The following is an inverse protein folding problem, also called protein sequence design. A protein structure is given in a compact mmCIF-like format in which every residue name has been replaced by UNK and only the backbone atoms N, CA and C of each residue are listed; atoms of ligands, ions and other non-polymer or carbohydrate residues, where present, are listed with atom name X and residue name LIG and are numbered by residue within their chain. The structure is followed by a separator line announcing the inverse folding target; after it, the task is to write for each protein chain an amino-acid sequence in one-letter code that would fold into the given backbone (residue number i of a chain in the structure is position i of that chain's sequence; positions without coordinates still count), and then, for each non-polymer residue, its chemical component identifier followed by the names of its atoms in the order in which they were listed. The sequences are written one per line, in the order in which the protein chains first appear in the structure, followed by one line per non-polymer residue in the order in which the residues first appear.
data_IF_301117077719
#
_entry.id   IF_301117077719
#
_cell.length_a   1.000
_cell.length_b   1.000
_cell.length_c   1.000
_cell.angle_alpha   90.00
_cell.angle_beta   90.00
_cell.angle_gamma   90.00
#
_symmetry.space_group_name_H-M   'P 1'
#
loop_
_entity.id
_entity.type
_entity.pdbx_description
1 polymer ?
#
# COMPACT_ATOMS: atom_id res chain seq x y z
N UNK A 1 -21.75 20.69 14.54
CA UNK A 1 -21.27 19.72 14.31
C UNK A 1 -21.12 19.02 12.71
N UNK A 2 -20.21 18.99 11.85
CA UNK A 2 -20.80 18.64 10.47
C UNK A 2 -21.10 17.11 10.55
N UNK A 3 -22.06 16.73 9.80
CA UNK A 3 -22.72 15.52 9.84
C UNK A 3 -21.77 14.91 8.28
N UNK A 4 -21.41 13.91 8.38
CA UNK A 4 -20.95 13.50 6.73
C UNK A 4 -21.90 12.71 6.32
N UNK A 5 -21.60 12.62 5.07
CA UNK A 5 -22.26 11.82 4.14
C UNK A 5 -21.69 10.92 3.50
N UNK A 6 -21.78 10.00 3.76
CA UNK A 6 -20.64 8.56 2.91
C UNK A 6 -21.23 8.01 1.76
N UNK A 7 -22.42 8.70 0.98
CA UNK A 7 -22.36 8.56 -0.15
C UNK A 7 -22.31 9.70 -1.00
N UNK A 8 -22.01 11.02 -0.63
CA UNK A 8 -21.56 12.14 -1.41
C UNK A 8 -20.15 11.66 -1.64
N UNK A 9 -20.07 11.43 -3.38
CA UNK A 9 -18.68 11.76 -3.64
C UNK A 9 -17.42 12.91 -3.59
N UNK A 10 -18.33 14.30 -3.19
CA UNK A 10 -17.60 15.59 -3.09
C UNK A 10 -17.42 15.54 -1.59
N UNK A 11 -18.24 14.94 -0.54
CA UNK A 11 -17.48 14.54 0.58
C UNK A 11 -16.50 13.47 0.67
N UNK A 12 -16.72 12.35 -0.03
CA UNK A 12 -15.83 11.23 0.02
C UNK A 12 -15.10 10.94 -1.20
N UNK A 13 -14.24 11.90 -1.42
CA UNK A 13 -13.74 11.55 -2.74
C UNK A 13 -12.56 10.42 -2.74
N UNK A 14 -12.63 9.18 -3.73
CA UNK A 14 -11.78 8.33 -4.00
C UNK A 14 -10.04 8.92 -3.91
N UNK A 15 -9.61 8.25 -2.84
CA UNK A 15 -8.54 8.34 -2.82
C UNK A 15 -7.21 7.96 -3.71
N UNK A 16 -6.47 9.34 -3.79
CA UNK A 16 -5.56 9.11 -4.82
C UNK A 16 -5.17 7.40 -5.05
N UNK A 17 -4.32 6.98 -4.25
CA UNK A 17 -4.07 5.53 -4.45
C UNK A 17 -4.77 4.32 -4.83
N UNK A 18 -6.16 4.63 -5.23
CA UNK A 18 -7.29 3.91 -5.74
C UNK A 18 -7.22 4.05 -6.93
N UNK A 19 -6.28 5.09 -7.78
CA UNK A 19 -7.01 5.82 -8.85
C UNK A 19 -6.12 4.70 -9.98
N UNK A 20 -4.96 4.15 -9.27
CA UNK A 20 -3.63 3.50 -10.20
C UNK A 20 -3.35 2.76 -9.83
N UNK A 21 -3.42 1.16 -9.67
CA UNK A 21 -2.68 -0.10 -9.69
C UNK A 21 -2.30 -0.67 -10.97
N UNK A 22 -1.33 0.30 -11.78
CA UNK A 22 -1.03 -0.80 -13.09
C UNK A 22 -0.92 -2.53 -12.71
N UNK A 23 -1.20 -2.82 -13.20
CA UNK A 23 -1.01 -4.69 -12.98
C UNK A 23 0.38 -4.67 -13.16
N UNK A 24 1.11 -5.50 -12.65
CA UNK A 24 2.25 -6.19 -12.32
C UNK A 24 2.34 -7.09 -13.75
N UNK A 25 3.52 -7.17 -14.93
CA UNK A 25 3.39 -8.05 -15.96
C UNK A 25 3.80 -9.49 -14.99
N UNK A 26 3.08 -10.49 -15.85
CA UNK A 26 3.13 -11.98 -15.29
C UNK A 26 4.38 -12.55 -15.67
N UNK A 27 5.13 -12.86 -14.36
CA UNK A 27 6.09 -14.04 -14.24
C UNK A 27 5.83 -14.96 -14.66
N UNK A 28 6.36 -15.85 -14.96
CA UNK A 28 5.49 -17.57 -14.35
C UNK A 28 6.48 -17.71 -13.30
N UNK A 29 5.45 -17.87 -12.28
CA UNK A 29 5.22 -17.72 -10.92
C UNK A 29 5.32 -18.99 -9.90
N UNK A 30 5.98 -19.33 -9.60
CA UNK A 30 5.61 -20.47 -8.36
C UNK A 30 4.54 -20.20 -7.51
N UNK A 31 3.48 -20.71 -7.90
CA UNK A 31 2.47 -21.03 -7.05
C UNK A 31 2.73 -19.77 -5.76
N UNK A 32 1.73 -18.97 -5.14
CA UNK A 32 1.61 -17.91 -4.46
C UNK A 32 1.94 -18.70 -2.69
N UNK A 33 1.43 -19.74 -3.03
CA UNK A 33 1.24 -21.06 -1.66
C UNK A 33 3.09 -21.58 -1.34
N UNK A 34 3.58 -21.71 -2.47
CA UNK A 34 4.93 -21.94 -2.68
C UNK A 34 5.44 -21.04 -2.30
N UNK A 35 5.99 -19.64 -2.82
CA UNK A 35 6.61 -18.47 -2.65
C UNK A 35 6.34 -18.08 -1.06
N UNK A 36 5.12 -17.96 -0.50
CA UNK A 36 4.74 -17.92 0.81
C UNK A 36 5.26 -18.81 1.89
N UNK A 37 5.69 -20.23 1.55
CA UNK A 37 6.27 -21.21 2.35
C UNK A 37 7.44 -20.44 2.40
N UNK A 38 8.29 -20.63 1.46
CA UNK A 38 9.31 -20.36 1.33
C UNK A 38 10.13 -19.08 2.27
N UNK A 39 9.39 -18.03 1.47
CA UNK A 39 9.73 -16.87 2.72
C UNK A 39 8.00 -15.96 2.85
N UNK A 40 7.27 -15.87 4.25
CA UNK A 40 6.21 -15.54 3.80
C UNK A 40 6.87 -13.74 3.97
N UNK A 41 7.69 -13.44 4.58
CA UNK A 41 8.22 -11.83 4.12
C UNK A 41 8.12 -11.86 3.00
N UNK A 42 8.61 -12.42 1.85
CA UNK A 42 8.75 -11.99 0.53
C UNK A 42 7.67 -11.09 0.02
N UNK A 43 6.54 -11.41 0.51
CA UNK A 43 5.47 -11.13 0.05
C UNK A 43 5.18 -9.20 0.56
N UNK A 44 6.17 -8.84 1.71
CA UNK A 44 6.43 -7.53 1.45
C UNK A 44 8.01 -7.15 1.29
N UNK A 45 8.10 -6.67 0.17
CA UNK A 45 9.49 -6.76 0.05
C UNK A 45 10.38 -5.49 0.11
N UNK A 46 9.51 -4.21 0.77
CA UNK A 46 9.97 -3.57 1.78
C UNK A 46 10.26 -3.75 3.38
N UNK A 47 9.84 -5.08 3.71
CA UNK A 47 10.35 -5.30 4.89
C UNK A 47 12.09 -6.19 4.84
N UNK A 48 11.46 -6.93 3.99
CA UNK A 48 12.84 -7.72 3.96
C UNK A 48 14.37 -7.38 2.80
N UNK A 49 13.87 -6.13 2.21
CA UNK A 49 15.23 -5.76 1.69
C UNK A 49 15.74 -4.57 2.99
N UNK A 50 16.92 -4.80 3.66
CA UNK A 50 17.31 -3.77 4.75
C UNK A 50 18.17 -2.65 4.13
N UNK A 51 17.37 -1.95 3.07
CA UNK A 51 18.27 -0.85 2.16
C UNK A 51 17.21 0.44 1.92
N UNK A 52 17.46 0.98 3.25
CA UNK A 52 16.04 2.21 3.03
C UNK A 52 15.40 2.09 4.12
N UNK A 53 15.37 2.64 5.05
CA UNK A 53 13.42 3.05 5.51
C UNK A 53 13.17 4.23 4.95
N UNK A 54 12.20 3.59 4.08
CA UNK A 54 11.02 4.34 3.55
C UNK A 54 11.20 6.02 4.46
N UNK A 55 11.58 7.43 3.82
CA UNK A 55 11.62 8.38 4.50
C UNK A 55 10.24 8.57 5.43
N UNK A 56 10.46 8.17 6.90
CA UNK A 56 9.44 8.31 7.72
C UNK A 56 9.02 10.04 7.57
N UNK A 57 7.66 10.11 6.99
CA UNK A 57 7.03 11.38 6.89
C UNK A 57 6.62 12.15 8.83
N UNK A 58 7.88 12.63 9.11
CA UNK A 58 7.89 13.55 10.42
C UNK A 58 6.92 14.32 10.03
N UNK A 59 5.74 14.39 10.61
CA UNK A 59 4.76 14.67 11.01
C UNK A 59 5.56 16.39 11.89
N UNK A 60 5.72 17.10 11.24
CA UNK A 60 6.54 18.20 12.22
C UNK A 60 5.17 18.48 12.86
N UNK A 61 4.83 18.00 13.75
CA UNK A 61 3.80 19.27 14.73
C UNK A 61 4.52 20.31 14.78
N UNK A 62 4.28 21.17 13.90
CA UNK A 62 4.48 22.48 14.43
C UNK A 62 3.32 23.40 15.28
N UNK A 63 3.41 23.90 16.52
CA UNK A 63 3.15 24.20 17.42
C UNK A 63 1.85 24.90 17.30
#
# INVERSE_FOLDING_TARGET
MKVYHCGNPEENPVPGWMWRAKPAEPQPEKTLLEQFKENPDSFFPEFVQGGNPAPMRRFSRQP
#
